data_IF_748118589913
#
_entry.id   IF_748118589913
#
_cell.length_a   1.000
_cell.length_b   1.000
_cell.length_c   1.000
_cell.angle_alpha   90.00
_cell.angle_beta   90.00
_cell.angle_gamma   90.00
#
_symmetry.space_group_name_H-M   'P 1'
#
loop_
_entity.id
_entity.type
_entity.pdbx_description
1 polymer ?
#
# COMPACT_ATOMS: atom_id res chain seq x y z
N UNK A 1 -34.06 -0.89 -1.80
CA UNK A 1 -33.54 -2.02 -1.76
C UNK A 1 -33.06 -2.33 -3.69
N UNK A 2 -34.27 -1.83 -4.45
CA UNK A 2 -33.84 -1.89 -5.77
C UNK A 2 -33.41 -1.39 -6.75
N UNK A 3 -32.88 -0.36 -6.12
CA UNK A 3 -31.62 0.46 -6.51
C UNK A 3 -30.81 -0.53 -6.80
N UNK A 4 -30.30 -1.10 -5.99
CA UNK A 4 -29.12 -2.12 -6.29
C UNK A 4 -29.33 -2.93 -7.20
N UNK A 5 -30.36 -3.81 -7.25
CA UNK A 5 -30.64 -5.01 -8.33
C UNK A 5 -29.38 -5.37 -9.27
N UNK A 6 -28.74 -4.10 -10.02
CA UNK A 6 -27.68 -4.34 -10.93
C UNK A 6 -26.16 -4.75 -11.15
N UNK A 7 -26.62 -4.76 -9.63
CA UNK A 7 -25.32 -5.39 -8.65
C UNK A 7 -25.37 -6.79 -8.74
N UNK A 8 -26.39 -7.55 -9.05
CA UNK A 8 -27.15 -8.98 -8.49
C UNK A 8 -26.53 -9.98 -9.79
N UNK A 9 -26.34 -9.56 -10.82
CA UNK A 9 -25.62 -9.98 -12.13
C UNK A 9 -24.28 -9.74 -11.99
N UNK A 10 -23.53 -9.34 -11.53
CA UNK A 10 -21.91 -9.02 -11.45
C UNK A 10 -21.47 -9.50 -10.73
N UNK A 11 -20.11 -10.22 -11.09
CA UNK A 11 -19.32 -10.83 -10.50
C UNK A 11 -18.47 -9.63 -9.78
N UNK A 12 -17.94 -10.24 -8.17
CA UNK A 12 -17.75 -9.50 -6.94
C UNK A 12 -16.00 -9.24 -7.67
N UNK A 13 -15.58 -9.27 -8.70
CA UNK A 13 -14.37 -8.75 -9.02
C UNK A 13 -14.77 -8.35 -9.90
N UNK A 14 -15.66 -8.21 -11.24
CA UNK A 14 -16.03 -6.94 -12.21
C UNK A 14 -16.37 -5.89 -10.97
N UNK A 15 -17.21 -6.04 -10.55
CA UNK A 15 -17.65 -4.76 -9.43
C UNK A 15 -16.28 -3.83 -8.61
N UNK A 16 -15.34 -4.71 -7.85
CA UNK A 16 -14.25 -4.19 -7.50
C UNK A 16 -13.41 -3.30 -8.09
N UNK A 17 -12.91 -4.12 -9.78
CA UNK A 17 -12.17 -3.45 -10.83
C UNK A 17 -13.11 -2.02 -10.91
N UNK A 18 -14.16 -1.90 -11.33
CA UNK A 18 -15.20 -0.96 -11.73
C UNK A 18 -15.16 0.20 -11.14
N UNK A 19 -15.19 -0.20 -9.69
CA UNK A 19 -15.56 0.75 -8.64
C UNK A 19 -13.63 1.18 -8.36
N UNK A 20 -12.95 0.84 -8.66
CA UNK A 20 -11.43 1.12 -8.73
C UNK A 20 -10.99 2.18 -9.84
N UNK A 21 -12.08 1.82 -11.20
CA UNK A 21 -11.87 2.76 -12.25
C UNK A 21 -12.42 3.92 -11.96
N UNK A 22 -14.03 3.98 -11.17
CA UNK A 22 -14.57 5.13 -11.26
C UNK A 22 -13.86 5.75 -9.86
N UNK A 23 -13.29 5.25 -9.33
CA UNK A 23 -12.31 6.20 -7.70
C UNK A 23 -11.50 7.23 -8.85
N UNK A 24 -10.60 6.15 -9.58
CA UNK A 24 -9.23 6.93 -10.36
C UNK A 24 -9.78 7.92 -11.44
N UNK A 25 -11.02 7.94 -12.07
CA UNK A 25 -11.65 8.78 -12.76
C UNK A 25 -12.15 9.87 -11.95
N UNK A 26 -12.77 10.11 -10.46
CA UNK A 26 -13.33 10.81 -9.83
C UNK A 26 -11.56 11.56 -9.04
N UNK A 27 -10.46 11.05 -9.04
CA UNK A 27 -9.40 11.67 -8.55
C UNK A 27 -8.86 12.88 -9.54
N UNK A 28 -8.97 11.44 -10.93
CA UNK A 28 -8.63 13.04 -12.11
C UNK A 28 -9.07 14.03 -12.25
N UNK A 29 -10.38 13.96 -11.90
CA UNK A 29 -11.59 15.32 -11.95
C UNK A 29 -11.42 16.26 -10.98
N UNK A 30 -11.30 15.69 -9.88
CA UNK A 30 -10.51 16.64 -9.00
C UNK A 30 -8.91 17.40 -9.25
N UNK A 31 -8.46 16.90 -9.93
CA UNK A 31 -6.61 17.21 -10.33
C UNK A 31 -6.04 16.87 -9.51
N UNK A 32 -6.20 15.17 -8.34
CA UNK A 32 -5.31 14.65 -7.48
C UNK A 32 -4.08 13.93 -8.38
N UNK A 33 -3.22 14.34 -8.16
CA UNK A 33 -1.82 12.92 -9.33
C UNK A 33 -2.09 11.57 -8.25
N UNK A 34 -2.45 10.91 -9.35
CA UNK A 34 -2.26 9.45 -9.18
C UNK A 34 -1.55 8.52 -9.61
N UNK A 35 -1.34 7.25 -9.26
CA UNK A 35 -0.10 5.86 -9.51
C UNK A 35 -1.23 4.94 -9.52
N UNK A 36 -1.12 4.44 -10.96
CA UNK A 36 -1.59 2.90 -10.59
C UNK A 36 -0.74 2.07 -10.74
N UNK A 37 -1.22 0.82 -10.36
CA UNK A 37 -0.31 -0.66 -10.43
C UNK A 37 -1.22 -1.21 -10.83
N UNK A 38 -0.86 -2.22 -11.44
CA UNK A 38 -2.19 -2.80 -12.42
C UNK A 38 -1.03 -4.61 -12.19
N UNK A 39 -1.90 -5.44 -11.76
CA UNK A 39 -1.29 -6.88 -11.49
C UNK A 39 -1.96 -7.76 -12.79
N UNK A 40 -2.30 -8.80 -13.26
CA UNK A 40 -2.48 -9.34 -14.55
C UNK A 40 -3.36 -10.12 -13.59
N UNK A 41 -2.98 -11.12 -12.97
CA UNK A 41 -3.66 -11.78 -12.47
C UNK A 41 -3.07 -12.26 -10.36
N UNK A 42 -3.97 -12.47 -9.51
CA UNK A 42 -3.43 -12.62 -8.49
C UNK A 42 -3.06 -14.08 -8.34
N UNK A 43 -1.46 -13.83 -8.53
CA UNK A 43 -0.42 -15.07 -8.04
C UNK A 43 0.54 -14.53 -7.04
N UNK A 44 1.27 -15.89 -6.43
CA UNK A 44 2.27 -15.77 -6.03
C UNK A 44 3.84 -14.88 -6.47
N UNK A 45 4.14 -15.17 -8.16
CA UNK A 45 5.10 -14.41 -9.36
C UNK A 45 4.81 -12.95 -9.12
N UNK A 46 3.38 -12.60 -9.08
CA UNK A 46 2.89 -11.41 -9.00
C UNK A 46 3.00 -10.46 -8.12
N UNK A 47 2.69 -11.28 -6.94
CA UNK A 47 2.87 -10.48 -5.44
C UNK A 47 4.17 -10.00 -5.51
N UNK A 48 4.92 -11.61 -5.48
CA UNK A 48 6.44 -11.29 -5.29
C UNK A 48 7.35 -9.88 -6.00
N UNK A 49 6.66 -10.01 -7.64
CA UNK A 49 7.43 -9.02 -7.88
C UNK A 49 6.76 -7.43 -7.21
N UNK A 50 5.70 -7.16 -6.65
CA UNK A 50 5.15 -6.09 -5.83
C UNK A 50 5.81 -5.90 -5.06
N UNK A 51 6.27 -6.70 -3.76
CA UNK A 51 6.74 -6.74 -3.17
C UNK A 51 8.55 -6.65 -3.27
N UNK A 52 9.16 -7.04 -4.25
CA UNK A 52 10.21 -6.42 -4.87
C UNK A 52 10.43 -5.42 -5.05
N UNK A 53 9.63 -4.93 -5.99
CA UNK A 53 9.15 -3.22 -6.70
C UNK A 53 8.63 -2.04 -5.56
N UNK A 54 8.63 -2.54 -4.62
CA UNK A 54 9.02 -1.28 -3.45
C UNK A 54 9.57 -1.69 -2.53
N UNK A 55 10.39 -2.76 -2.63
CA UNK A 55 11.72 -2.71 -1.61
C UNK A 55 12.54 -2.20 -2.17
N UNK A 56 12.55 -2.22 -3.18
CA UNK A 56 13.90 -1.82 -4.19
C UNK A 56 13.37 -0.29 -4.66
N UNK A 57 12.27 0.13 -4.49
CA UNK A 57 11.44 2.22 -4.97
C UNK A 57 12.05 2.55 -3.41
N UNK A 58 11.56 1.71 -2.29
CA UNK A 58 12.29 2.35 -0.75
C UNK A 58 13.64 2.57 -0.71
N UNK A 59 14.48 1.65 -1.32
CA UNK A 59 15.93 2.53 -1.08
C UNK A 59 16.41 2.88 -2.35
N UNK A 60 15.62 3.29 -3.53
CA UNK A 60 16.23 4.74 -4.25
C UNK A 60 15.45 5.76 -4.11
N UNK A 61 14.58 5.71 -3.44
CA UNK A 61 13.65 7.08 -2.46
C UNK A 61 14.86 7.34 -1.72
N UNK A 62 15.45 6.47 -0.39
CA UNK A 62 16.35 6.68 0.89
C UNK A 62 17.32 7.24 0.66
N UNK A 63 17.88 6.58 -0.79
CA UNK A 63 19.20 6.84 -1.29
C UNK A 63 18.95 8.46 -1.97
N UNK A 64 17.85 8.94 -2.78
CA UNK A 64 17.79 10.05 -3.46
C UNK A 64 17.60 11.28 -2.22
N UNK A 65 17.00 10.88 -1.06
CA UNK A 65 16.63 11.76 0.44
C UNK A 65 18.32 11.96 0.93
N UNK A 66 18.93 10.81 1.14
CA UNK A 66 20.33 11.03 1.83
C UNK A 66 20.39 10.05 2.62
N UNK A 67 18.96 9.65 3.14
CA UNK A 67 18.55 8.62 4.47
C UNK A 67 19.39 7.03 4.33
N UNK A 68 19.97 6.82 5.12
CA UNK A 68 20.11 5.22 5.32
C UNK A 68 19.19 4.77 5.23
N UNK A 69 18.44 3.90 4.30
CA UNK A 69 17.02 3.17 4.25
C UNK A 69 17.20 1.39 4.82
N UNK A 70 18.28 1.37 5.51
CA UNK A 70 18.68 -0.06 6.41
C UNK A 70 18.99 0.19 7.52
N UNK A 71 19.01 1.25 8.16
CA UNK A 71 18.98 1.96 9.84
C UNK A 71 17.54 1.72 10.39
N UNK A 72 17.96 2.34 11.59
CA UNK A 72 16.63 2.18 12.31
C UNK A 72 16.64 3.11 13.86
N UNK A 73 17.41 3.66 13.98
CA UNK A 73 17.99 4.48 15.45
C UNK A 73 16.85 4.63 16.21
N UNK A 74 15.34 5.36 15.62
CA UNK A 74 14.78 5.58 16.45
C UNK A 74 14.01 4.68 17.47
N UNK A 75 14.03 3.25 17.19
CA UNK A 75 13.26 2.44 17.97
C UNK A 75 14.46 2.15 19.14
N UNK A 76 15.53 2.47 19.16
CA UNK A 76 16.24 1.98 20.82
C UNK A 76 16.03 2.81 21.84
N UNK A 77 15.71 3.89 21.84
CA UNK A 77 15.22 4.79 22.68
C UNK A 77 13.98 4.08 23.72
N UNK A 78 12.79 4.08 22.60
CA UNK A 78 12.00 3.50 23.28
C UNK A 78 12.24 2.26 23.87
N UNK A 79 12.86 1.08 23.02
CA UNK A 79 13.03 -0.19 23.43
C UNK A 79 13.92 -0.20 25.13
N UNK A 80 14.61 0.53 25.31
CA UNK A 80 15.80 1.38 26.53
C UNK A 80 14.49 2.16 27.81
N UNK A 81 13.57 2.28 27.27
CA UNK A 81 12.68 3.31 28.22
C UNK A 81 11.75 2.10 28.32
N UNK A 82 11.39 1.13 27.66
CA UNK A 82 10.72 -0.23 27.97
C UNK A 82 11.43 -1.44 29.43
N UNK A 83 12.56 -1.37 29.15
CA UNK A 83 13.84 -2.18 29.61
C UNK A 83 13.77 -1.58 30.90
N UNK A 84 13.53 -0.26 31.36
CA UNK A 84 14.37 0.31 32.74
C UNK A 84 12.42 0.36 33.48
N UNK A 85 11.74 0.60 32.74
CA UNK A 85 10.18 0.33 33.43
C UNK A 85 9.83 -0.75 33.60
N UNK A 86 10.34 -2.01 33.21
CA UNK A 86 9.66 -3.22 33.67
C UNK A 86 10.73 -3.90 34.57
N UNK A 87 11.91 -3.83 33.89
CA UNK A 87 13.22 -4.69 35.08
C UNK A 87 13.60 -3.83 36.16
N UNK A 88 12.34 -2.92 36.86
CA UNK A 88 12.58 -2.15 38.00
C UNK A 88 10.98 -3.12 38.93
N UNK A 89 10.90 -3.79 38.84
CA UNK A 89 10.49 -5.32 39.45
C UNK A 89 11.32 -5.95 40.33
#
# INVERSE_FOLDING_TARGET
IEKTDFINTQSFNRLINAQCDATLQSLSEAGVTTDLIELDTISEANIGQLIVYFELLTSLVGAMFGVNTYDQPGVELGKTILYKNLGKS
#
